data_IF_085152950289
#
_entry.id   IF_085152950289
#
_cell.length_a   1.000
_cell.length_b   1.000
_cell.length_c   1.000
_cell.angle_alpha   90.00
_cell.angle_beta   90.00
_cell.angle_gamma   90.00
#
_symmetry.space_group_name_H-M   'P 1'
#
loop_
_entity.id
_entity.type
_entity.pdbx_description
1 polymer ?
#
# COMPACT_ATOMS: atom_id res chain seq x y z
N UNK A 1 -2.62 -10.70 -6.27
CA UNK A 1 -1.21 -10.06 -6.48
C UNK A 1 -0.35 -10.17 -5.32
N UNK A 2 -1.07 -9.56 -3.80
CA UNK A 2 0.24 -9.72 -3.13
C UNK A 2 0.93 -11.10 -2.69
N UNK A 3 0.18 -11.90 -2.76
CA UNK A 3 0.56 -13.58 -2.55
C UNK A 3 2.07 -13.76 -3.77
N UNK A 4 1.66 -13.46 -5.24
CA UNK A 4 2.46 -13.35 -6.50
C UNK A 4 3.52 -12.68 -5.72
N UNK A 5 3.79 -11.69 -5.46
CA UNK A 5 5.15 -10.70 -5.19
C UNK A 5 5.48 -11.03 -3.45
N UNK A 6 6.20 -12.07 -2.84
CA UNK A 6 6.23 -11.97 -1.49
C UNK A 6 7.96 -11.08 -0.92
N UNK A 7 6.92 -9.87 -0.45
CA UNK A 7 8.40 -9.04 0.23
C UNK A 7 8.44 -9.25 1.78
N UNK A 8 9.54 -8.88 2.30
CA UNK A 8 9.77 -9.15 3.87
C UNK A 8 9.11 -7.74 4.20
N UNK A 9 8.22 -7.52 5.12
CA UNK A 9 7.77 -6.41 5.73
C UNK A 9 8.35 -6.47 7.36
N UNK A 10 9.79 -6.60 7.47
CA UNK A 10 10.29 -6.65 8.97
C UNK A 10 10.34 -5.18 9.37
N UNK A 11 10.49 -4.18 8.39
CA UNK A 11 10.53 -2.78 8.91
C UNK A 11 9.29 -2.34 10.10
N UNK A 12 9.90 -1.97 11.35
CA UNK A 12 8.88 -1.81 12.51
C UNK A 12 7.99 -0.97 11.88
N UNK A 13 6.82 -0.57 12.69
CA UNK A 13 5.51 0.22 12.81
C UNK A 13 6.05 1.54 13.81
N UNK A 14 6.70 2.83 13.61
CA UNK A 14 6.37 3.69 14.46
C UNK A 14 5.29 4.11 14.74
N UNK A 15 4.74 4.65 15.68
CA UNK A 15 3.79 5.79 16.40
C UNK A 15 4.03 6.86 16.68
N UNK A 16 3.53 7.83 15.55
CA UNK A 16 3.87 9.33 16.21
C UNK A 16 2.61 9.91 17.02
N UNK A 17 2.61 10.73 18.15
CA UNK A 17 1.30 11.07 18.52
C UNK A 17 1.01 12.24 18.30
N UNK A 18 -0.09 12.34 18.51
CA UNK A 18 -1.30 13.39 17.91
C UNK A 18 -0.80 14.88 18.54
N UNK A 19 -0.06 15.52 17.92
CA UNK A 19 0.05 17.00 17.87
C UNK A 19 1.57 17.13 17.82
N UNK A 20 2.46 15.97 17.77
CA UNK A 20 3.66 15.62 17.59
C UNK A 20 4.39 16.21 15.74
N UNK A 21 5.41 16.81 15.71
CA UNK A 21 5.67 16.52 14.73
C UNK A 21 6.38 15.48 14.19
N UNK A 22 6.92 14.78 13.03
CA UNK A 22 7.19 13.88 12.80
C UNK A 22 8.34 13.67 12.56
N UNK A 23 9.61 13.31 13.04
CA UNK A 23 11.28 12.87 12.82
C UNK A 23 11.57 12.36 11.47
N UNK A 24 12.33 13.10 10.85
CA UNK A 24 12.87 12.44 9.47
C UNK A 24 13.06 11.23 9.29
N UNK A 25 13.39 10.51 9.85
CA UNK A 25 13.69 9.00 10.41
C UNK A 25 12.26 8.10 10.69
N UNK A 26 11.55 8.50 11.35
CA UNK A 26 10.37 8.18 11.51
C UNK A 26 9.15 8.40 10.25
N UNK A 27 9.60 9.10 9.30
CA UNK A 27 8.55 9.50 8.21
C UNK A 27 9.15 8.20 6.94
N UNK A 28 10.84 8.33 7.24
CA UNK A 28 11.83 7.45 6.26
C UNK A 28 11.20 6.26 6.46
N UNK A 29 11.44 5.64 7.67
CA UNK A 29 10.89 4.28 8.02
C UNK A 29 9.55 3.85 7.82
N UNK A 30 8.42 5.03 7.90
CA UNK A 30 6.97 4.86 7.70
C UNK A 30 6.94 4.54 6.03
N UNK A 31 7.58 5.64 5.14
CA UNK A 31 7.58 5.57 4.01
C UNK A 31 8.07 4.24 3.25
N UNK A 32 9.11 3.62 3.62
CA UNK A 32 9.77 2.53 2.99
C UNK A 32 9.19 1.09 3.61
N UNK A 33 8.63 1.21 4.60
CA UNK A 33 7.39 -0.05 4.76
C UNK A 33 6.29 -0.03 3.72
N UNK A 34 5.75 1.30 3.89
CA UNK A 34 5.09 1.26 2.84
C UNK A 34 4.72 1.41 1.63
N UNK A 35 6.25 1.51 1.06
CA UNK A 35 6.31 1.08 -0.63
C UNK A 35 6.77 -0.46 -1.00
N UNK A 36 7.81 -1.07 0.41
CA UNK A 36 7.91 -2.46 0.50
C UNK A 36 6.71 -3.18 0.32
N UNK A 37 5.41 -2.49 1.14
CA UNK A 37 3.81 -3.38 1.07
C UNK A 37 3.57 -3.12 0.01
N UNK A 38 3.54 -2.43 -0.72
CA UNK A 38 2.74 -1.49 -2.13
C UNK A 38 3.35 -2.59 -3.00
N UNK A 39 4.68 -2.74 -3.13
CA UNK A 39 5.72 -3.58 -4.27
C UNK A 39 4.99 -4.86 -4.41
N UNK A 40 4.32 -5.35 -3.20
CA UNK A 40 3.61 -7.14 -2.93
C UNK A 40 2.78 -7.16 -4.03
N UNK A 41 1.59 -5.76 -4.09
CA UNK A 41 0.17 -5.75 -4.94
C UNK A 41 1.02 -5.52 -6.46
N UNK A 42 2.09 -5.20 -6.79
CA UNK A 42 2.28 -5.05 -8.64
C UNK A 42 1.86 -6.03 -9.06
N UNK A 43 1.21 -5.76 -10.12
CA UNK A 43 1.42 -7.16 -11.30
C UNK A 43 2.20 -7.32 -12.28
N UNK A 44 2.35 -8.86 -12.45
CA UNK A 44 3.53 -8.98 -13.73
C UNK A 44 4.17 -8.05 -14.34
N UNK A 45 3.21 -7.73 -14.95
CA UNK A 45 3.30 -6.64 -16.07
C UNK A 45 3.37 -5.40 -15.60
N UNK A 46 3.80 -4.82 -14.16
CA UNK A 46 3.96 -3.52 -14.04
C UNK A 46 3.00 -2.67 -13.55
N UNK A 47 1.83 -2.77 -13.57
CA UNK A 47 0.48 -2.71 -13.29
C UNK A 47 0.06 -2.35 -11.43
N UNK A 48 -0.95 -1.32 -11.25
CA UNK A 48 -1.11 -1.45 -9.72
C UNK A 48 -2.87 -2.03 -9.77
N UNK A 49 -3.49 -3.55 -9.74
CA UNK A 49 -4.98 -3.31 -9.80
C UNK A 49 -5.49 -2.62 -8.63
N UNK A 50 -6.56 -2.16 -8.99
CA UNK A 50 -6.90 -1.68 -8.45
C UNK A 50 -8.53 -1.68 -8.19
N UNK A 51 -9.44 -1.69 -7.16
CA UNK A 51 -10.61 -2.07 -7.82
C UNK A 51 -11.33 -0.77 -7.72
N UNK A 52 -12.26 -0.96 -8.74
CA UNK A 52 -12.19 0.62 -9.32
C UNK A 52 -14.13 0.26 -9.36
N UNK A 53 -14.69 -0.49 -8.34
CA UNK A 53 -16.04 -0.36 -7.95
C UNK A 53 -16.77 0.94 -6.75
N UNK A 54 -17.58 1.92 -7.61
CA UNK A 54 -18.11 3.05 -6.90
C UNK A 54 -19.29 3.75 -7.18
N UNK A 55 -20.01 3.68 -8.78
CA UNK A 55 -21.22 3.80 -8.48
C UNK A 55 -22.01 2.98 -9.32
N UNK A 56 -23.52 2.68 -9.16
CA UNK A 56 -24.39 1.15 -9.51
C UNK A 56 -24.64 1.18 -10.69
N UNK A 57 -24.33 1.40 -11.69
CA UNK A 57 -24.81 1.26 -12.95
C UNK A 57 -23.72 0.10 -14.37
N UNK A 58 -22.97 -0.37 -14.04
CA UNK A 58 -21.84 -1.26 -14.15
C UNK A 58 -22.63 -2.43 -15.08
N UNK A 59 -23.82 -3.12 -14.93
CA UNK A 59 -24.47 -3.69 -15.86
C UNK A 59 -26.14 -3.45 -15.37
N UNK A 60 -26.91 -3.72 -16.12
CA UNK A 60 -28.39 -3.62 -16.90
C UNK A 60 -27.90 -4.56 -17.88
N UNK A 61 -27.94 -5.86 -17.89
CA UNK A 61 -28.84 -6.75 -19.22
C UNK A 61 -26.90 -7.33 -19.59
N UNK A 62 -25.76 -7.89 -18.41
CA UNK A 62 -25.39 -9.74 -18.42
C UNK A 62 -26.08 -10.52 -18.19
#
# INVERSE_FOLDING_TARGET
>A
FARENPCDLSIPRVFVKDGEDPSVEAVTQTLRRALQFYSTLQAHDGHWPSDFAGTLFCMPGL
#
